data_IF_415342477194
#
_entry.id   IF_415342477194
#
_cell.length_a   1.000
_cell.length_b   1.000
_cell.length_c   1.000
_cell.angle_alpha   90.00
_cell.angle_beta   90.00
_cell.angle_gamma   90.00
#
_symmetry.space_group_name_H-M   'P 1'
#
loop_
_entity.id
_entity.type
_entity.pdbx_description
1 polymer ?
#
# COMPACT_ATOMS: atom_id res chain seq x y z
N UNK A 1 -12.12 -2.77 0.69
CA UNK A 1 -11.16 -4.02 1.09
C UNK A 1 -12.29 -5.16 -0.08
N UNK A 2 -11.34 -6.27 -0.03
CA UNK A 2 -12.34 -7.05 -0.95
C UNK A 2 -11.32 -8.50 -1.11
N UNK A 3 -11.93 -9.22 -2.46
CA UNK A 3 -11.44 -10.80 -1.76
C UNK A 3 -10.93 -11.15 -3.19
N UNK A 4 -9.78 -11.72 -3.46
CA UNK A 4 -9.08 -12.16 -4.43
C UNK A 4 -9.79 -12.94 -5.11
N UNK A 5 -10.71 -14.26 -4.47
CA UNK A 5 -11.27 -15.11 -4.76
C UNK A 5 -12.44 -14.93 -5.37
N UNK A 6 -13.14 -13.58 -5.09
CA UNK A 6 -14.49 -13.33 -5.62
C UNK A 6 -14.33 -13.30 -7.11
N UNK A 7 -13.53 -12.18 -7.35
CA UNK A 7 -12.84 -12.48 -9.09
C UNK A 7 -12.38 -13.43 -10.14
N UNK A 8 -11.66 -14.46 -9.49
CA UNK A 8 -11.40 -15.76 -9.67
C UNK A 8 -12.17 -16.49 -9.74
N UNK A 9 -13.14 -16.90 -8.73
CA UNK A 9 -14.30 -17.68 -8.49
C UNK A 9 -15.74 -17.16 -9.62
N UNK A 10 -15.34 -15.61 -10.24
CA UNK A 10 -16.43 -15.29 -11.01
C UNK A 10 -16.14 -15.80 -12.55
N UNK A 11 -14.71 -15.44 -12.43
CA UNK A 11 -14.31 -15.90 -13.94
C UNK A 11 -14.27 -17.59 -14.12
N UNK A 12 -14.36 -18.20 -13.57
CA UNK A 12 -14.18 -19.75 -13.05
C UNK A 12 -16.06 -20.14 -14.11
N UNK A 13 -16.69 -19.56 -13.00
CA UNK A 13 -18.41 -19.97 -13.36
C UNK A 13 -18.73 -19.46 -14.41
N UNK A 14 -18.29 -18.49 -15.27
CA UNK A 14 -18.57 -17.87 -16.48
C UNK A 14 -17.97 -18.79 -17.57
N UNK A 15 -16.78 -19.62 -17.17
CA UNK A 15 -15.95 -20.07 -17.60
C UNK A 15 -15.02 -19.08 -18.55
N UNK A 16 -14.31 -18.51 -18.51
CA UNK A 16 -13.71 -17.12 -18.56
C UNK A 16 -12.35 -17.65 -18.92
N UNK A 17 -11.76 -17.53 -20.85
CA UNK A 17 -10.63 -17.39 -21.19
C UNK A 17 -9.40 -16.92 -20.52
N UNK A 18 -8.26 -16.73 -20.76
CA UNK A 18 -7.67 -15.88 -20.36
C UNK A 18 -6.89 -14.83 -21.06
N UNK A 19 -7.62 -14.57 -22.14
CA UNK A 19 -8.12 -12.83 -22.99
C UNK A 19 -9.07 -12.51 -21.99
N UNK A 20 -10.23 -12.94 -21.97
CA UNK A 20 -11.44 -12.60 -21.40
C UNK A 20 -11.11 -12.37 -19.87
N UNK A 21 -10.63 -12.81 -18.93
CA UNK A 21 -9.50 -12.81 -17.67
C UNK A 21 -8.55 -11.30 -17.80
N UNK A 22 -7.78 -10.93 -18.53
CA UNK A 22 -7.47 -9.89 -18.56
C UNK A 22 -7.88 -8.71 -19.26
N UNK A 23 -9.01 -8.82 -20.37
CA UNK A 23 -10.01 -7.52 -20.56
C UNK A 23 -10.74 -7.11 -19.27
N UNK A 24 -11.33 -8.45 -18.34
CA UNK A 24 -12.37 -7.85 -17.45
C UNK A 24 -10.95 -6.94 -16.27
N UNK A 25 -9.74 -7.98 -15.86
CA UNK A 25 -9.35 -6.76 -15.34
C UNK A 25 -8.63 -5.51 -15.49
N UNK A 26 -8.64 -5.37 -17.07
CA UNK A 26 -8.18 -4.16 -17.05
C UNK A 26 -9.57 -2.97 -17.24
N UNK A 27 -10.74 -3.44 -17.81
CA UNK A 27 -12.22 -2.79 -17.18
C UNK A 27 -12.07 -2.28 -15.59
N UNK A 28 -11.89 -3.40 -14.98
CA UNK A 28 -12.28 -3.21 -13.46
C UNK A 28 -11.11 -1.99 -12.86
N UNK A 29 -9.88 -2.41 -13.07
CA UNK A 29 -8.61 -1.26 -13.14
C UNK A 29 -8.76 0.21 -13.35
N UNK A 30 -9.55 0.36 -14.44
CA UNK A 30 -9.49 1.88 -14.96
C UNK A 30 -11.26 1.98 -14.66
N UNK A 31 -12.13 1.06 -13.34
CA UNK A 31 -13.08 1.42 -13.34
C UNK A 31 -14.30 1.92 -14.15
N UNK A 32 -14.02 1.32 -15.41
CA UNK A 32 -14.76 1.08 -17.00
C UNK A 32 -16.08 0.22 -16.32
N UNK A 33 -17.23 0.30 -15.45
CA UNK A 33 -18.18 -0.45 -15.18
C UNK A 33 -19.03 -1.11 -16.26
N UNK A 34 -19.32 0.21 -17.09
CA UNK A 34 -20.00 -0.36 -18.47
C UNK A 34 -19.48 -1.15 -19.32
N UNK A 35 -18.23 -1.02 -19.40
CA UNK A 35 -17.70 -2.05 -20.27
C UNK A 35 -17.51 -3.68 -19.59
N UNK A 36 -17.48 -3.72 -18.53
CA UNK A 36 -18.22 -5.22 -17.87
C UNK A 36 -19.47 -5.14 -18.41
N UNK A 37 -20.35 -4.84 -18.03
CA UNK A 37 -21.61 -5.06 -18.48
C UNK A 37 -21.92 -5.35 -19.72
N UNK A 38 -21.25 -4.59 -20.85
CA UNK A 38 -21.55 -4.69 -22.11
C UNK A 38 -20.39 -6.30 -22.55
N UNK A 39 -19.68 -6.59 -22.13
CA UNK A 39 -18.79 -7.91 -22.05
C UNK A 39 -19.50 -9.24 -21.17
N UNK A 40 -20.47 -8.72 -20.15
CA UNK A 40 -21.33 -9.68 -19.69
C UNK A 40 -22.19 -9.90 -20.54
N UNK A 41 -22.74 -9.02 -20.94
CA UNK A 41 -24.18 -8.93 -21.77
C UNK A 41 -24.11 -9.98 -23.08
N UNK A 42 -22.85 -9.85 -23.66
CA UNK A 42 -22.49 -10.09 -24.92
C UNK A 42 -22.13 -12.13 -24.57
N UNK A 43 -21.95 -12.49 -22.98
CA UNK A 43 -21.93 -13.54 -22.70
C UNK A 43 -22.79 -14.53 -22.59
N UNK A 44 -23.24 -15.85 -22.76
CA UNK A 44 -24.65 -16.66 -22.39
C UNK A 44 -24.44 -16.71 -21.06
N UNK A 45 -24.47 -15.74 -20.37
CA UNK A 45 -24.32 -16.24 -18.90
C UNK A 45 -26.18 -16.47 -18.14
N UNK A 46 -26.29 -17.12 -16.89
CA UNK A 46 -27.63 -16.97 -16.54
C UNK A 46 -27.81 -15.79 -15.76
N UNK A 47 -28.89 -15.64 -15.48
CA UNK A 47 -29.20 -14.41 -14.81
C UNK A 47 -28.32 -14.30 -13.25
N UNK A 48 -28.09 -15.10 -12.28
CA UNK A 48 -27.27 -14.96 -11.21
C UNK A 48 -25.91 -15.01 -11.67
N UNK A 49 -25.24 -15.00 -12.20
CA UNK A 49 -24.11 -14.72 -12.68
C UNK A 49 -24.18 -13.27 -12.94
N UNK A 50 -24.79 -13.33 -14.44
CA UNK A 50 -25.05 -11.43 -14.50
C UNK A 50 -25.43 -10.87 -13.58
N UNK A 51 -26.28 -10.93 -12.31
CA UNK A 51 -26.11 -10.28 -10.77
C UNK A 51 -25.19 -9.95 -10.30
N UNK A 52 -24.39 -11.50 -10.34
CA UNK A 52 -23.02 -11.32 -9.19
C UNK A 52 -22.09 -10.56 -10.05
N UNK A 53 -22.00 -10.24 -11.64
CA UNK A 53 -20.89 -9.24 -12.36
C UNK A 53 -21.43 -8.29 -12.04
N UNK A 54 -22.23 -7.74 -11.75
CA UNK A 54 -23.12 -6.25 -11.66
C UNK A 54 -22.84 -6.07 -10.15
N UNK A 55 -21.99 -6.56 -9.40
CA UNK A 55 -21.60 -6.05 -8.38
C UNK A 55 -20.16 -5.90 -7.93
N UNK A 56 -19.61 -6.24 -9.07
CA UNK A 56 -17.82 -5.77 -9.00
C UNK A 56 -18.16 -4.25 -9.26
N UNK A 57 -19.33 -3.30 -9.39
CA UNK A 57 -19.24 -2.23 -9.32
C UNK A 57 -19.58 -1.26 -8.13
N UNK A 58 -20.13 -2.17 -7.07
CA UNK A 58 -20.79 -2.03 -6.24
C UNK A 58 -19.85 -1.46 -4.53
N UNK A 59 -20.34 -0.72 -3.85
CA UNK A 59 -19.45 -0.38 -2.78
C UNK A 59 -20.44 -0.59 -1.79
N UNK A 60 -19.80 -1.55 -0.60
CA UNK A 60 -20.59 -1.63 0.57
C UNK A 60 -20.04 -1.23 1.29
N UNK A 61 -21.00 -0.11 2.23
CA UNK A 61 -20.36 0.66 3.41
C UNK A 61 -20.16 -0.10 4.44
N UNK A 62 -21.21 -1.38 4.85
CA UNK A 62 -21.53 -2.38 5.96
C UNK A 62 -21.22 -4.11 5.82
N UNK A 63 -21.14 -4.43 6.46
CA UNK A 63 -21.09 -6.04 6.08
C UNK A 63 -22.35 -7.00 5.78
N UNK A 64 -23.17 -6.27 6.38
CA UNK A 64 -24.48 -6.58 6.39
C UNK A 64 -25.23 -6.83 4.99
N UNK A 65 -24.30 -5.48 4.01
CA UNK A 65 -24.73 -5.22 2.27
C UNK A 65 -23.95 -6.38 1.62
N UNK A 66 -23.35 -7.08 2.31
CA UNK A 66 -22.66 -8.23 1.42
C UNK A 66 -23.90 -9.98 1.11
N UNK A 67 -24.71 -9.52 2.51
CA UNK A 67 -26.03 -10.80 2.16
C UNK A 67 -26.32 -10.66 1.14
N UNK A 68 -26.93 -10.18 0.06
CA UNK A 68 -27.46 -10.41 -1.65
C UNK A 68 -26.25 -11.03 -2.16
N UNK A 69 -25.15 -10.43 -2.28
CA UNK A 69 -24.28 -11.23 -2.60
C UNK A 69 -23.90 -12.70 -2.39
N UNK A 70 -24.21 -13.09 -1.16
CA UNK A 70 -24.09 -14.31 -0.41
C UNK A 70 -24.57 -15.25 -1.08
N UNK A 71 -26.36 -14.69 -0.92
CA UNK A 71 -27.23 -15.38 -1.25
C UNK A 71 -27.47 -15.76 -2.79
N UNK A 72 -26.80 -14.92 -3.80
CA UNK A 72 -26.98 -14.85 -5.37
C UNK A 72 -25.57 -16.16 -5.32
N UNK A 73 -24.36 -16.53 -4.17
CA UNK A 73 -23.33 -17.16 -4.49
C UNK A 73 -23.77 -18.33 -3.67
N UNK A 74 -24.79 -19.23 -3.31
CA UNK A 74 -24.99 -20.39 -2.99
C UNK A 74 -24.63 -21.30 -3.53
N UNK A 75 -24.75 -21.32 -4.74
CA UNK A 75 -24.26 -22.33 -6.09
C UNK A 75 -22.81 -22.27 -6.60
N UNK A 76 -21.93 -21.34 -5.94
CA UNK A 76 -21.04 -20.88 -6.25
C UNK A 76 -19.73 -21.24 -5.19
N UNK A 77 -19.30 -22.42 -4.97
CA UNK A 77 -18.23 -22.28 -3.50
C UNK A 77 -17.73 -21.20 -3.61
N UNK A 78 -16.37 -20.89 -4.43
CA UNK A 78 -15.54 -19.91 -4.16
C UNK A 78 -16.17 -19.11 -4.08
N UNK A 79 -17.31 -18.28 -4.89
CA UNK A 79 -17.32 -16.83 -4.84
C UNK A 79 -18.17 -16.76 -3.10
N UNK A 80 -18.89 -17.70 -2.91
CA UNK A 80 -19.90 -17.90 -1.42
C UNK A 80 -18.18 -17.90 -0.66
N UNK A 81 -17.36 -18.98 -0.31
CA UNK A 81 -16.49 -18.83 0.69
C UNK A 81 -15.71 -17.33 0.44
N UNK A 82 -15.48 -16.62 -0.39
CA UNK A 82 -14.57 -15.40 -0.41
C UNK A 82 -16.06 -14.33 0.35
N UNK A 83 -16.94 -14.34 -0.09
CA UNK A 83 -18.17 -13.24 1.00
C UNK A 83 -17.75 -13.64 2.38
N UNK A 84 -18.14 -15.03 2.24
CA UNK A 84 -18.14 -15.25 4.11
C UNK A 84 -16.91 -15.01 4.70
N UNK A 85 -15.49 -14.88 4.08
CA UNK A 85 -14.52 -14.13 4.95
C UNK A 85 -14.28 -12.65 5.09
N UNK A 86 -15.09 -12.40 3.75
CA UNK A 86 -15.46 -10.92 4.23
C UNK A 86 -16.22 -10.63 5.52
N UNK A 87 -17.24 -11.55 5.80
CA UNK A 87 -18.20 -11.25 7.07
C UNK A 87 -17.90 -11.31 7.82
N UNK A 88 -16.79 -12.59 8.12
CA UNK A 88 -16.07 -12.71 9.12
C UNK A 88 -14.66 -11.33 9.81
N UNK A 89 -14.53 -10.83 8.66
CA UNK A 89 -13.44 -9.88 8.62
C UNK A 89 -14.35 -8.28 8.78
N UNK A 90 -15.68 -8.41 8.62
CA UNK A 90 -16.50 -7.41 9.00
C UNK A 90 -16.63 -7.55 11.00
N UNK A 91 -17.29 -8.70 11.01
CA UNK A 91 -16.97 -8.94 12.51
C UNK A 91 -16.21 -8.62 13.46
N UNK A 92 -14.58 -8.96 12.65
CA UNK A 92 -13.53 -8.51 13.65
C UNK A 92 -13.31 -6.53 13.65
N UNK A 93 -13.57 -6.79 12.73
CA UNK A 93 -13.55 -5.09 12.46
C UNK A 93 -14.53 -3.84 13.50
N UNK A 94 -15.54 -4.96 13.42
CA UNK A 94 -16.57 -4.54 14.56
C UNK A 94 -16.26 -4.69 15.88
N UNK A 95 -15.53 -5.72 16.63
CA UNK A 95 -14.83 -5.81 17.44
C UNK A 95 -13.98 -5.31 17.67
N UNK A 96 -12.97 -4.09 17.03
CA UNK A 96 -12.45 -3.52 17.39
C UNK A 96 -12.83 -1.98 16.95
N UNK A 97 -13.85 -1.97 16.67
CA UNK A 97 -14.90 -0.30 16.42
C UNK A 97 -14.05 0.15 15.69
N UNK A 98 -13.79 -0.57 14.38
CA UNK A 98 -12.94 0.38 13.52
C UNK A 98 -14.15 0.16 11.92
N UNK A 99 -15.31 -0.78 11.94
CA UNK A 99 -16.07 -1.07 11.00
C UNK A 99 -16.30 0.25 9.95
N UNK A 100 -16.31 1.47 10.36
CA UNK A 100 -16.97 3.15 9.86
C UNK A 100 -15.54 3.13 9.02
N UNK A 101 -14.55 2.99 9.01
CA UNK A 101 -13.90 3.28 8.10
C UNK A 101 -13.39 2.12 7.49
N UNK A 102 -14.36 1.06 7.47
CA UNK A 102 -13.80 0.02 6.03
C UNK A 102 -14.98 0.12 5.25
N UNK A 103 -14.63 -0.22 3.95
CA UNK A 103 -16.07 -0.15 2.69
C UNK A 103 -15.55 -1.61 1.94
N UNK A 104 -16.25 -2.37 1.30
CA UNK A 104 -16.06 -3.69 0.85
C UNK A 104 -16.42 -3.45 -0.48
N UNK A 105 -15.33 -3.46 -1.46
CA UNK A 105 -15.59 -3.50 -2.87
C UNK A 105 -15.03 -5.13 -3.24
N UNK A 106 -15.87 -5.51 -3.86
CA UNK A 106 -16.10 -6.90 -4.42
C UNK A 106 -15.13 -6.62 -5.86
N UNK A 107 -15.48 -5.84 -6.44
CA UNK A 107 -14.67 -5.44 -7.81
C UNK A 107 -12.91 -4.64 -7.77
N UNK A 108 -12.35 -5.07 -6.42
CA UNK A 108 -11.24 -4.24 -6.08
C UNK A 108 -10.32 -5.70 -6.64
N UNK A 109 -9.51 -5.25 -7.33
CA UNK A 109 -8.27 -5.92 -8.10
C UNK A 109 -6.92 -6.07 -7.78
N UNK A 110 -6.57 -6.39 -7.72
CA UNK A 110 -4.94 -6.49 -7.52
C UNK A 110 -3.93 -6.76 -9.09
N UNK A 111 -3.12 -6.37 -9.72
CA UNK A 111 -1.91 -6.35 -10.75
C UNK A 111 -0.98 -7.63 -9.89
N UNK A 112 -1.18 -8.26 -8.54
CA UNK A 112 -0.09 -8.92 -8.49
C UNK A 112 -1.36 -10.46 -8.16
N UNK A 113 -1.26 -11.17 -8.80
CA UNK A 113 -1.52 -12.40 -9.10
C UNK A 113 -0.99 -13.57 -7.92
N UNK A 114 -0.65 -13.26 -7.16
CA UNK A 114 -0.03 -14.10 -5.97
C UNK A 114 -0.80 -14.01 -4.66
N UNK A 115 -2.05 -12.90 -4.55
CA UNK A 115 -2.92 -12.84 -3.58
C UNK A 115 -3.80 -13.89 -4.10
N UNK A 116 -4.15 -14.53 -2.39
CA UNK A 116 -5.52 -15.73 -2.76
C UNK A 116 -6.14 -15.80 -1.77
N UNK A 117 -6.41 -14.85 -0.90
CA UNK A 117 -7.86 -13.70 0.04
C UNK A 117 -8.26 -12.61 0.45
N UNK A 118 -8.47 -11.97 1.38
CA UNK A 118 -8.30 -10.84 1.32
C UNK A 118 -7.19 -9.89 0.63
N UNK A 119 -7.99 -8.78 0.12
CA UNK A 119 -7.11 -7.46 -0.27
C UNK A 119 -7.53 -6.21 -0.15
N UNK A 120 -6.86 -4.99 -0.10
CA UNK A 120 -7.14 -4.01 0.72
C UNK A 120 -6.50 -3.15 0.32
N UNK A 121 -6.77 -1.62 0.26
CA UNK A 121 -6.55 -0.21 -0.39
C UNK A 121 -6.32 0.33 0.59
N UNK A 122 -5.56 1.24 1.23
CA UNK A 122 -6.06 2.47 1.92
C UNK A 122 -6.11 3.66 1.55
N UNK A 123 -6.76 4.55 1.26
CA UNK A 123 -6.93 5.68 0.56
C UNK A 123 -6.58 6.83 2.18
N UNK A 124 -6.41 8.17 1.97
CA UNK A 124 -6.91 9.21 2.89
C UNK A 124 -6.98 10.47 2.22
N UNK A 125 -7.39 11.54 2.83
CA UNK A 125 -8.37 12.59 2.08
C UNK A 125 -6.62 13.60 1.18
N UNK A 126 -6.77 13.89 0.09
CA UNK A 126 -6.31 14.55 -0.46
C UNK A 126 -5.19 14.11 -1.50
N UNK A 127 -5.60 12.67 -1.63
CA UNK A 127 -4.82 11.08 -2.85
C UNK A 127 -6.21 10.97 -4.11
N UNK A 128 -6.03 11.19 -4.78
CA UNK A 128 -6.69 9.79 -5.93
C UNK A 128 -6.47 8.59 -5.54
N UNK A 129 -5.17 8.27 -5.16
CA UNK A 129 -4.46 7.00 -5.25
C UNK A 129 -4.44 6.41 -4.30
N UNK A 130 -4.28 5.24 -3.34
CA UNK A 130 -4.26 4.89 -2.53
C UNK A 130 -2.80 4.82 -1.45
N UNK A 131 -2.57 5.17 -0.45
CA UNK A 131 -1.25 5.35 -0.04
C UNK A 131 -0.70 4.10 1.03
N UNK A 132 -1.21 2.97 1.13
CA UNK A 132 -1.22 1.78 1.52
C UNK A 132 -2.04 0.60 0.30
N UNK A 133 -1.49 -0.59 -0.16
CA UNK A 133 -1.70 -1.69 -0.55
C UNK A 133 -1.00 -2.60 -0.31
N UNK A 134 -2.38 -3.72 -0.26
CA UNK A 134 -1.58 -5.14 0.67
C UNK A 134 -2.99 -5.92 0.40
N UNK A 135 -2.70 -7.80 1.03
CA UNK A 135 -3.46 -8.80 0.93
C UNK A 135 -2.58 -9.92 1.91
N UNK A 136 -3.60 -10.80 1.45
CA UNK A 136 -3.17 -12.10 2.08
C UNK A 136 -2.35 -13.14 0.84
N UNK A 137 -1.62 -13.88 0.90
CA UNK A 137 -0.83 -14.55 -0.13
C UNK A 137 -0.31 -16.34 0.53
N UNK A 138 -1.03 -17.14 0.27
CA UNK A 138 -0.65 -18.30 0.94
C UNK A 138 0.33 -19.01 0.00
N UNK A 139 0.56 -19.31 -1.15
CA UNK A 139 1.37 -19.82 -2.11
C UNK A 139 2.82 -19.43 -2.36
N UNK A 140 3.07 -17.72 -2.33
CA UNK A 140 4.13 -17.16 -2.70
C UNK A 140 5.11 -17.39 -1.82
N UNK A 141 5.24 -18.26 -0.89
CA UNK A 141 6.46 -18.78 0.14
C UNK A 141 6.42 -20.54 -0.40
N UNK A 142 6.07 -20.84 -1.42
CA UNK A 142 6.29 -22.29 -2.14
C UNK A 142 7.40 -22.34 -2.84
N UNK A 143 7.76 -21.61 -3.51
CA UNK A 143 8.42 -20.65 -4.52
C UNK A 143 10.01 -21.11 -3.88
N UNK A 144 9.81 -20.62 -2.51
CA UNK A 144 10.92 -20.54 -1.83
C UNK A 144 11.21 -21.68 -0.74
N UNK A 145 10.47 -23.27 -1.28
CA UNK A 145 10.76 -24.28 -0.66
C UNK A 145 9.79 -24.05 0.63
N UNK A 146 9.06 -22.96 1.20
CA UNK A 146 8.10 -23.04 2.62
C UNK A 146 6.42 -22.95 2.09
N UNK A 147 6.00 -23.77 2.52
CA UNK A 147 4.00 -23.69 2.73
C UNK A 147 4.18 -22.93 3.86
N UNK A 148 3.48 -21.61 3.58
CA UNK A 148 3.03 -20.85 4.83
C UNK A 148 2.23 -19.55 4.45
N UNK A 149 1.31 -19.68 5.02
CA UNK A 149 0.36 -18.36 5.10
C UNK A 149 1.14 -16.88 4.76
N UNK A 150 0.70 -15.84 4.62
CA UNK A 150 1.41 -14.67 4.58
C UNK A 150 0.22 -13.52 4.10
N UNK A 151 0.32 -12.30 5.02
CA UNK A 151 0.13 -11.18 4.76
C UNK A 151 0.69 -9.91 5.01
N UNK A 152 0.51 -9.25 4.34
CA UNK A 152 1.78 -8.29 4.01
C UNK A 152 1.38 -6.65 3.45
N UNK A 153 1.71 -5.88 3.25
CA UNK A 153 1.09 -4.49 2.79
C UNK A 153 2.43 -3.79 2.42
N UNK A 154 1.93 -2.68 1.54
CA UNK A 154 3.30 -1.71 0.93
C UNK A 154 2.92 -0.47 1.16
N UNK A 155 3.44 0.39 1.53
CA UNK A 155 3.66 2.33 2.09
C UNK A 155 3.63 2.53 0.54
N UNK A 156 2.77 3.61 -0.19
CA UNK A 156 3.71 4.08 -1.22
C UNK A 156 3.76 5.69 -1.06
N UNK A 157 4.89 5.60 -0.15
CA UNK A 157 5.76 7.07 0.02
C UNK A 157 5.17 8.29 -1.01
N UNK A 158 5.45 8.40 -2.24
CA UNK A 158 5.10 9.30 -2.93
C UNK A 158 3.74 9.82 -2.89
N UNK A 159 2.90 8.78 -2.30
CA UNK A 159 1.52 9.13 -2.78
C UNK A 159 1.11 9.82 -0.73
N UNK A 160 1.80 9.40 0.27
CA UNK A 160 1.81 9.22 1.63
C UNK A 160 2.37 11.08 1.96
N UNK A 161 3.41 10.98 1.19
CA UNK A 161 4.06 12.74 1.39
C UNK A 161 3.25 13.55 0.46
N UNK A 162 2.86 13.28 -0.76
CA UNK A 162 1.75 14.11 -1.56
C UNK A 162 0.30 14.46 -0.41
N UNK A 163 -0.23 13.72 0.36
CA UNK A 163 -1.20 13.38 1.19
C UNK A 163 -0.69 14.40 2.15
N UNK A 164 0.11 14.07 2.95
CA UNK A 164 0.64 14.91 3.89
C UNK A 164 1.13 16.87 3.88
N UNK A 165 1.76 16.64 2.61
CA UNK A 165 1.75 18.01 1.88
C UNK A 165 0.51 19.04 1.74
N UNK A 166 -0.50 18.23 1.24
CA UNK A 166 -1.97 18.57 1.22
C UNK A 166 -2.85 18.76 2.06
N UNK A 167 -2.71 18.12 3.09
CA UNK A 167 -3.53 18.18 4.40
C UNK A 167 -2.72 19.41 5.04
N UNK A 168 -1.30 19.69 4.83
CA UNK A 168 -0.51 21.19 5.84
C UNK A 168 0.16 19.84 6.73
N UNK A 169 0.26 18.81 6.90
CA UNK A 169 0.90 18.31 8.32
C UNK A 169 2.19 18.22 7.73
N UNK A 170 3.00 18.86 8.82
CA UNK A 170 4.27 18.70 9.36
C UNK A 170 5.43 17.70 9.56
N UNK A 171 5.79 17.46 9.23
CA UNK A 171 6.73 15.91 9.73
C UNK A 171 7.38 16.86 10.84
N UNK A 172 7.60 16.21 12.55
CA UNK A 172 8.68 16.75 13.01
C UNK A 172 9.98 16.47 12.50
N UNK A 173 10.45 17.54 12.34
CA UNK A 173 12.24 17.71 11.74
C UNK A 173 12.72 16.96 13.37
N UNK A 174 13.53 16.19 13.30
CA UNK A 174 14.44 15.62 14.01
C UNK A 174 15.10 16.47 14.31
N UNK A 175 15.26 17.54 15.42
CA UNK A 175 15.62 18.86 16.24
C UNK A 175 17.71 18.37 16.39
N UNK A 176 17.77 17.15 16.13
CA UNK A 176 19.20 16.71 16.55
C UNK A 176 19.94 16.47 15.50
N UNK A 177 20.08 17.18 14.45
CA UNK A 177 21.01 16.73 13.21
C UNK A 177 22.17 17.44 13.26
N UNK A 178 23.44 16.99 13.50
CA UNK A 178 24.86 17.63 13.75
C UNK A 178 25.46 17.20 12.42
N UNK A 179 26.09 18.35 11.86
CA UNK A 179 26.89 18.09 10.72
C UNK A 179 28.61 18.28 11.28
N UNK A 180 29.53 17.74 10.67
CA UNK A 180 30.92 17.47 11.02
C UNK A 180 31.78 17.61 9.78
N UNK A 181 31.83 18.57 9.47
CA UNK A 181 32.73 19.00 8.51
C UNK A 181 34.30 18.73 8.74
N UNK A 182 35.11 18.00 8.11
CA UNK A 182 36.13 17.73 8.64
C UNK A 182 37.26 17.61 7.34
N UNK A 183 38.72 18.28 8.01
CA UNK A 183 39.60 18.43 6.84
C UNK A 183 40.27 16.54 6.75
N UNK A 184 41.20 16.22 5.49
CA UNK A 184 40.90 15.26 4.94
C UNK A 184 41.94 13.95 5.73
N UNK A 185 43.20 14.76 6.18
CA UNK A 185 43.37 14.06 7.37
C UNK A 185 43.08 13.49 8.85
N UNK A 186 42.17 14.22 8.69
CA UNK A 186 40.80 14.06 10.35
C UNK A 186 39.86 13.30 10.26
N UNK A 187 40.00 12.53 9.39
CA UNK A 187 38.98 11.59 9.38
C UNK A 187 38.84 10.27 10.04
N UNK A 188 40.04 9.97 10.59
CA UNK A 188 39.61 9.49 12.26
C UNK A 188 38.92 9.69 13.12
N UNK A 189 39.61 11.18 13.18
CA UNK A 189 39.00 11.98 14.51
C UNK A 189 37.29 12.11 14.37
N UNK A 190 37.02 12.69 12.95
CA UNK A 190 35.44 12.97 12.43
C UNK A 190 34.31 11.53 12.98
N UNK A 191 34.67 10.30 12.52
CA UNK A 191 34.42 9.27 12.51
C UNK A 191 34.04 8.76 13.74
N UNK A 192 35.33 8.87 14.78
CA UNK A 192 34.48 9.01 16.35
C UNK A 192 33.98 9.61 16.99
N UNK A 193 33.99 11.08 16.40
CA UNK A 193 32.81 12.20 17.27
C UNK A 193 32.24 11.85 16.75
N UNK A 194 31.90 11.11 15.16
CA UNK A 194 30.11 10.78 15.01
C UNK A 194 29.77 9.26 15.61
N UNK A 195 30.83 8.60 16.07
CA UNK A 195 29.79 7.35 16.54
C UNK A 195 29.37 7.54 18.16
N UNK A 196 30.22 8.55 18.99
CA UNK A 196 29.36 9.13 20.14
C UNK A 196 28.27 9.78 19.76
N UNK A 197 28.57 10.57 19.26
CA UNK A 197 26.88 11.15 18.66
C UNK A 197 26.28 10.34 18.71
N UNK A 198 26.46 9.76 17.37
CA UNK A 198 24.75 8.68 16.92
C UNK A 198 24.52 7.52 18.41
N UNK A 199 25.32 6.86 19.42
CA UNK A 199 25.17 6.37 20.22
C UNK A 199 24.18 6.94 21.24
N UNK A 200 24.64 8.15 21.26
CA UNK A 200 23.55 9.26 22.12
C UNK A 200 22.15 9.70 21.34
N UNK A 201 21.83 8.94 20.28
CA UNK A 201 20.79 9.58 18.76
C UNK A 201 20.77 10.64 18.73
N UNK A 202 21.87 11.04 18.65
CA UNK A 202 22.00 12.28 17.06
C UNK A 202 22.30 11.33 15.71
N UNK A 203 21.65 12.20 14.54
CA UNK A 203 21.91 11.98 13.42
C UNK A 203 23.12 12.85 13.17
N UNK A 204 24.00 12.10 12.52
CA UNK A 204 25.31 13.28 12.13
C UNK A 204 25.79 12.85 10.70
N UNK A 205 25.27 13.76 9.94
CA UNK A 205 26.02 13.94 8.94
C UNK A 205 27.97 14.44 8.68
N UNK A 206 28.48 13.27 8.26
CA UNK A 206 30.50 13.77 8.31
C UNK A 206 30.53 14.13 6.56
N UNK A 207 31.08 15.23 6.35
CA UNK A 207 31.37 16.20 5.38
C UNK A 207 33.11 16.42 5.07
N UNK A 208 33.59 16.05 3.91
CA UNK A 208 35.02 16.16 3.57
C UNK A 208 35.21 17.72 3.64
N UNK A 209 36.18 18.45 4.07
CA UNK A 209 36.12 19.30 3.27
C UNK A 209 36.95 19.96 2.12
N UNK A 210 36.46 20.99 1.29
CA UNK A 210 36.90 20.82 -0.27
C UNK A 210 37.39 22.56 -0.35
N UNK A 211 39.01 22.26 -0.98
CA UNK A 211 39.77 23.61 -1.00
C UNK A 211 38.70 24.44 -1.76
N UNK A 212 37.84 24.30 -2.57
CA UNK A 212 36.79 25.05 -3.62
C UNK A 212 35.72 25.81 -2.37
N UNK A 213 35.23 25.69 -1.37
CA UNK A 213 34.24 26.17 -0.38
C UNK A 213 34.73 26.90 0.97
N UNK A 214 34.42 27.70 1.15
CA UNK A 214 34.30 28.47 2.51
C UNK A 214 33.66 27.90 3.96
N UNK A 215 33.95 28.07 4.71
CA UNK A 215 33.21 27.65 5.96
C UNK A 215 31.93 28.42 5.48
N UNK A 216 31.42 29.61 5.15
CA UNK A 216 29.76 29.94 5.16
C UNK A 216 28.91 29.19 4.21
N UNK A 217 29.70 28.62 3.31
CA UNK A 217 29.52 27.65 2.43
C UNK A 217 28.74 26.46 2.73
N UNK A 218 29.72 25.64 3.89
CA UNK A 218 29.01 25.11 5.03
C UNK A 218 27.79 25.09 5.67
N UNK A 219 28.20 26.30 6.31
CA UNK A 219 26.91 26.80 7.41
C UNK A 219 25.44 27.07 6.40
N UNK A 220 25.99 27.52 5.45
CA UNK A 220 24.36 28.01 3.98
C UNK A 220 23.85 26.97 4.05
N UNK A 221 24.64 25.53 3.71
CA UNK A 221 23.79 24.62 3.56
C UNK A 221 23.31 23.93 4.37
N UNK A 222 23.88 23.77 6.09
CA UNK A 222 23.74 23.24 6.96
C UNK A 222 22.38 24.17 7.33
N UNK A 223 22.06 25.55 7.32
CA UNK A 223 20.73 26.19 7.50
C UNK A 223 19.56 25.55 6.55
N UNK A 224 20.16 25.33 5.37
CA UNK A 224 19.08 24.85 4.31
C UNK A 224 18.37 23.53 4.60
N UNK A 225 19.62 23.03 5.09
CA UNK A 225 18.96 21.33 5.81
C UNK A 225 18.36 21.04 7.11
N UNK A 226 18.17 22.06 8.12
CA UNK A 226 18.12 22.67 9.03
C UNK A 226 18.92 21.58 10.21
N UNK A 227 20.15 21.63 10.03
CA UNK A 227 21.33 21.21 10.93
C UNK A 227 20.98 21.95 12.03
N UNK A 228 20.99 21.30 13.27
CA UNK A 228 21.49 21.84 14.49
C UNK A 228 22.62 22.23 14.79
N UNK A 229 23.71 21.88 14.30
CA UNK A 229 24.49 22.09 15.04
C UNK A 229 25.76 21.61 13.93
N UNK A 230 26.69 22.64 13.58
CA UNK A 230 27.89 22.27 12.68
C UNK A 230 29.58 22.21 13.57
N UNK A 231 29.78 21.37 13.18
CA UNK A 231 31.33 20.70 14.11
C UNK A 231 32.42 21.20 12.90
N UNK A 232 33.64 21.88 12.92
CA UNK A 232 34.78 21.79 12.04
C UNK A 232 35.69 21.09 12.63
N UNK A 233 36.69 19.71 12.27
CA UNK A 233 37.61 19.28 12.51
C UNK A 233 38.63 19.83 11.37
N UNK A 234 39.84 20.60 11.73
CA UNK A 234 40.95 20.91 10.96
C UNK A 234 41.85 20.94 11.26
N UNK A 235 43.17 21.17 10.68
CA UNK A 235 44.31 20.81 10.76
C UNK A 235 44.34 21.81 11.50
N UNK A 236 45.64 21.55 13.06
CA UNK A 236 46.12 22.64 13.55
C UNK A 236 46.77 23.90 13.30
#
# INVERSE_FOLDING_TARGET
VGHAQFFRGLAEAAGLDEEQQQELRELLANKNYFGVEEMVEGMHLNDTLKKLFSLLGSFETQVEELAEAKSLASDYPNILSAITDLEKLGSFLRLYGIEKYVSFELGIISNYHYYTGIIFAGYTFGTGEPVVKGGRYDRLLTYFGRKAPAIGFAIVVDQLLSALSRQKITLPSEEKNQMIVYAESKIAEAVEKAKELRVQGISVSLIQMQESRSKDDYLSYAMKDHVSKVEFIEEA
#
